data_IF_040556176590
#
_entry.id   IF_040556176590
#
_cell.length_a   1.000
_cell.length_b   1.000
_cell.length_c   1.000
_cell.angle_alpha   90.00
_cell.angle_beta   90.00
_cell.angle_gamma   90.00
#
_symmetry.space_group_name_H-M   'P 1'
#
loop_
_entity.id
_entity.type
_entity.pdbx_description
1 polymer ?
#
# COMPACT_ATOMS: atom_id res chain seq x y z
N UNK A 1 14.02 6.65 8.44
CA UNK A 1 12.77 6.76 8.50
C UNK A 1 11.85 6.91 7.57
N UNK A 2 11.17 6.26 6.77
CA UNK A 2 10.72 6.51 5.11
C UNK A 2 9.02 6.77 5.95
N UNK A 3 9.06 8.09 5.27
CA UNK A 3 7.83 8.81 5.61
C UNK A 3 7.23 8.81 4.30
N UNK A 4 7.03 8.39 2.89
CA UNK A 4 6.80 8.35 1.82
C UNK A 4 7.26 7.32 1.12
N UNK A 5 5.97 6.58 0.09
CA UNK A 5 6.50 5.90 -0.71
C UNK A 5 5.75 5.63 -2.07
N UNK A 6 6.38 6.13 -3.21
CA UNK A 6 5.35 6.23 -4.76
C UNK A 6 5.82 5.44 -5.47
N UNK A 7 5.06 4.38 -5.84
CA UNK A 7 4.58 3.59 -6.66
C UNK A 7 4.26 3.35 -7.73
N UNK A 8 4.03 4.69 -8.71
CA UNK A 8 2.84 4.84 -9.20
C UNK A 8 3.23 4.04 -10.94
N UNK A 9 2.59 3.30 -11.31
CA UNK A 9 2.87 2.47 -12.73
C UNK A 9 4.31 1.87 -12.76
N UNK A 10 3.89 0.92 -11.27
CA UNK A 10 4.51 -0.08 -11.63
C UNK A 10 4.18 -1.70 -12.10
N UNK A 11 3.20 -1.46 -12.28
CA UNK A 11 2.39 -3.35 -12.64
C UNK A 11 2.44 -3.63 -11.42
N UNK A 12 2.09 -3.40 -10.23
CA UNK A 12 2.12 -4.17 -9.07
C UNK A 12 0.55 -4.77 -9.02
N UNK A 13 0.78 -6.19 -9.21
CA UNK A 13 -0.17 -6.78 -8.98
C UNK A 13 -0.98 -7.05 -7.31
N UNK A 14 -1.89 -7.92 -6.97
CA UNK A 14 -2.33 -8.62 -5.86
C UNK A 14 -1.33 -9.19 -5.52
N UNK A 15 -0.25 -10.16 -5.22
CA UNK A 15 0.64 -10.45 -4.64
C UNK A 15 1.61 -10.25 -4.55
N UNK A 16 2.31 -9.03 -5.43
CA UNK A 16 2.95 -7.79 -4.96
C UNK A 16 2.61 -7.05 -4.09
N UNK A 17 1.17 -6.79 -3.97
CA UNK A 17 0.66 -5.49 -2.66
C UNK A 17 0.56 -6.79 -1.83
N UNK A 18 0.16 -7.92 -1.38
CA UNK A 18 0.28 -8.63 -0.21
C UNK A 18 2.03 -8.45 0.12
N UNK A 19 3.02 -8.63 -0.78
CA UNK A 19 4.08 -8.78 -0.27
C UNK A 19 4.46 -7.22 0.38
N UNK A 20 4.18 -6.46 -0.05
CA UNK A 20 4.71 -5.36 0.54
C UNK A 20 3.49 -4.44 1.68
N UNK A 21 2.27 -5.28 2.03
CA UNK A 21 1.32 -5.21 3.36
C UNK A 21 1.89 -5.50 4.02
N UNK A 22 2.63 -7.13 4.00
CA UNK A 22 3.93 -8.09 5.00
C UNK A 22 4.84 -6.69 5.24
N UNK A 23 5.55 -6.22 4.53
CA UNK A 23 6.75 -5.59 4.73
C UNK A 23 6.46 -4.24 5.68
N UNK A 24 5.32 -3.41 5.63
CA UNK A 24 5.12 -2.29 5.95
C UNK A 24 4.41 -2.39 7.33
N UNK A 25 3.90 -3.83 7.59
CA UNK A 25 3.06 -4.24 8.84
C UNK A 25 4.03 -3.73 10.22
N UNK A 26 5.14 -3.55 10.05
CA UNK A 26 6.12 -3.15 11.06
C UNK A 26 6.65 -1.53 11.02
N UNK A 27 6.18 -1.23 9.64
CA UNK A 27 6.80 0.30 9.54
C UNK A 27 5.57 1.36 10.21
N UNK A 28 6.01 2.37 11.18
CA UNK A 28 5.58 2.73 11.81
C UNK A 28 5.20 4.21 11.49
N UNK A 29 6.21 4.55 10.34
CA UNK A 29 6.39 5.91 10.17
C UNK A 29 6.32 6.83 8.49
N UNK A 30 5.50 5.53 7.83
CA UNK A 30 4.90 5.84 6.43
C UNK A 30 3.40 6.53 6.76
N UNK A 31 3.46 7.60 5.70
CA UNK A 31 2.67 8.68 6.07
C UNK A 31 1.89 8.53 4.59
N UNK A 32 2.79 8.32 3.67
CA UNK A 32 2.28 8.67 2.47
C UNK A 32 2.95 7.03 1.07
N UNK A 33 1.54 6.55 0.54
CA UNK A 33 1.90 5.11 -0.10
C UNK A 33 0.91 5.95 -1.27
N UNK A 34 1.64 5.86 -2.67
CA UNK A 34 0.94 6.34 -3.79
C UNK A 34 1.06 4.77 -4.79
N UNK A 35 -0.02 4.34 -5.17
CA UNK A 35 -0.03 2.67 -6.05
C UNK A 35 -0.90 3.22 -6.95
N UNK A 36 -1.12 4.19 -7.29
CA UNK A 36 -2.04 5.00 -8.62
C UNK A 36 -1.32 4.16 -10.00
N UNK A 37 -1.99 3.91 -10.72
CA UNK A 37 -1.99 3.13 -11.85
C UNK A 37 -1.41 1.79 -12.14
N UNK A 38 -1.54 0.79 -11.19
CA UNK A 38 -1.20 -0.48 -10.80
C UNK A 38 -2.45 -1.09 -11.20
N UNK A 39 -2.02 -2.29 -10.90
CA UNK A 39 -2.81 -3.75 -11.59
C UNK A 39 -3.31 -4.60 -10.14
N UNK A 40 -3.80 -3.92 -9.19
CA UNK A 40 -4.12 -4.26 -7.86
C UNK A 40 -5.72 -4.95 -8.14
N UNK A 41 -6.24 -6.13 -8.18
CA UNK A 41 -7.41 -6.44 -8.43
C UNK A 41 -8.08 -7.47 -7.05
N UNK A 42 -7.31 -7.51 -6.25
CA UNK A 42 -8.05 -8.21 -5.32
C UNK A 42 -8.17 -7.21 -3.87
N UNK A 43 -9.61 -7.10 -3.76
CA UNK A 43 -10.27 -5.93 -2.73
C UNK A 43 -9.94 -6.07 -1.20
N UNK A 44 -9.35 -7.44 -1.04
CA UNK A 44 -9.03 -8.37 0.52
C UNK A 44 -7.74 -7.57 0.60
N UNK A 45 -6.86 -8.09 -0.13
CA UNK A 45 -5.54 -7.37 -0.09
C UNK A 45 -5.71 -5.73 0.03
N UNK A 46 -6.19 -5.24 -0.67
CA UNK A 46 -6.38 -3.63 -0.67
C UNK A 46 -6.97 -3.40 1.11
N UNK A 47 -8.12 -4.02 1.85
CA UNK A 47 -8.01 -3.41 2.77
C UNK A 47 -7.25 -4.17 4.20
N UNK A 48 -6.50 -5.22 4.02
CA UNK A 48 -5.58 -5.55 4.78
C UNK A 48 -4.71 -4.41 4.87
N UNK A 49 -3.78 -3.89 3.19
CA UNK A 49 -3.02 -2.15 3.76
C UNK A 49 -3.96 -1.39 3.95
N UNK A 50 -4.97 -0.86 4.23
CA UNK A 50 -5.42 -0.36 4.98
C UNK A 50 -5.74 0.06 6.23
N UNK A 51 -5.88 -0.91 6.58
CA UNK A 51 -5.79 -1.96 7.80
C UNK A 51 -4.39 -1.11 8.77
N UNK A 52 -3.32 -2.60 8.41
CA UNK A 52 -2.18 -1.94 8.30
C UNK A 52 -1.29 -0.55 8.58
N UNK A 53 -1.64 0.39 7.56
CA UNK A 53 -1.19 1.97 7.65
C UNK A 53 -2.39 2.56 8.24
N UNK A 54 -3.15 2.02 9.25
CA UNK A 54 -4.10 2.66 10.14
C UNK A 54 -5.15 3.11 9.28
N UNK A 55 -6.87 3.41 10.48
CA UNK A 55 -7.69 4.19 9.14
C UNK A 55 -7.63 5.30 8.64
N UNK A 56 -6.59 5.79 8.22
CA UNK A 56 -6.54 7.08 7.17
C UNK A 56 -5.67 6.13 5.94
N UNK A 57 -7.07 5.51 5.16
CA UNK A 57 -6.92 4.79 3.65
C UNK A 57 -6.87 6.03 2.71
N UNK A 58 -7.24 7.39 3.43
CA UNK A 58 -6.93 8.91 2.76
C UNK A 58 -5.29 9.39 2.44
N UNK A 59 -4.68 8.17 3.15
CA UNK A 59 -3.10 8.56 2.82
C UNK A 59 -2.08 7.36 2.07
N UNK A 60 -3.20 6.74 1.69
CA UNK A 60 -2.91 5.69 0.36
C UNK A 60 -3.92 6.37 -1.29
N UNK A 61 -3.24 6.31 -2.30
CA UNK A 61 -3.26 7.23 -3.82
C UNK A 61 -3.56 5.54 -4.52
N UNK A 62 -4.59 5.07 -4.69
CA UNK A 62 -4.72 4.10 -6.01
C UNK A 62 -4.87 4.08 -7.26
#
# INVERSE_FOLDING_TARGET
>A
KLEVLNLPRNKIHSPGLLTLVNALKYNTTLMILNLQLNSIDDDQVVRQLANNLGKDADRVFW
#
